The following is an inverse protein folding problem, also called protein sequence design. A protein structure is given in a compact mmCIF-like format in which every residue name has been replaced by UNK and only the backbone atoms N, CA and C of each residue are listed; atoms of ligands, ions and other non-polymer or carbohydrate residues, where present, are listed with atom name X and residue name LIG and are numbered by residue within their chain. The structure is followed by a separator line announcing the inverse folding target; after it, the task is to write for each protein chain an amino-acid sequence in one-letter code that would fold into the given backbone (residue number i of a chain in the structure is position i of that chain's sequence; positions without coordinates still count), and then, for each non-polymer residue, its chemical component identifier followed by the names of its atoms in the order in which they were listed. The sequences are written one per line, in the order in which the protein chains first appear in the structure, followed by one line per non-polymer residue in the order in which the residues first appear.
data_IF_888765220404
#
_entry.id   IF_888765220404
#
_cell.length_a   1.000
_cell.length_b   1.000
_cell.length_c   1.000
_cell.angle_alpha   90.00
_cell.angle_beta   90.00
_cell.angle_gamma   90.00
#
_symmetry.space_group_name_H-M   'P 1'
#
loop_
_entity.id
_entity.type
_entity.pdbx_description
1 polymer ?
#
# COMPACT_ATOMS: atom_id res chain seq x y z
N UNK A 1 14.89 4.76 2.84
CA UNK A 1 13.98 5.38 2.36
C UNK A 1 13.50 5.41 0.92
N UNK A 2 12.22 5.02 0.89
CA UNK A 2 11.48 5.06 -0.57
C UNK A 2 10.38 5.86 -0.83
N UNK A 3 10.54 6.54 -2.20
CA UNK A 3 9.26 7.55 -2.35
C UNK A 3 8.50 6.89 -3.55
N UNK A 4 6.84 7.00 -3.20
CA UNK A 4 6.24 6.35 -4.40
C UNK A 4 5.48 7.59 -5.02
N UNK A 5 4.97 7.34 -6.57
CA UNK A 5 4.40 8.77 -6.95
C UNK A 5 2.46 8.59 -6.43
N UNK A 6 1.63 7.32 -5.83
CA UNK A 6 0.89 6.82 -5.18
C UNK A 6 0.90 6.02 -4.60
N UNK A 7 -0.33 5.82 -3.78
CA UNK A 7 -0.42 4.95 -2.13
C UNK A 7 -0.54 3.49 -3.07
N UNK A 8 -1.31 3.18 -4.16
CA UNK A 8 -0.91 2.16 -4.86
C UNK A 8 -0.04 1.82 -5.08
N UNK A 9 1.14 2.60 -5.68
CA UNK A 9 2.44 2.02 -6.37
C UNK A 9 3.21 1.41 -5.22
N UNK A 10 3.17 2.42 -3.61
CA UNK A 10 3.27 1.97 -2.57
C UNK A 10 2.81 0.74 -2.27
N UNK A 11 1.82 0.64 -2.46
CA UNK A 11 1.11 -0.94 -1.55
C UNK A 11 1.55 -2.10 -2.46
N UNK A 12 1.56 -1.45 -3.80
CA UNK A 12 1.95 -2.92 -4.75
C UNK A 12 3.66 -3.47 -4.45
N UNK A 13 4.36 -2.58 -4.43
CA UNK A 13 5.83 -2.50 -3.62
C UNK A 13 5.84 -3.30 -2.77
N UNK A 14 4.81 -3.34 -1.36
CA UNK A 14 4.52 -3.68 0.14
C UNK A 14 4.03 -4.87 0.01
N UNK A 15 3.38 -5.23 -1.36
CA UNK A 15 2.65 -6.71 -1.44
C UNK A 15 3.83 -7.41 -2.21
N UNK A 16 4.56 -7.14 -2.99
CA UNK A 16 5.64 -7.64 -3.47
C UNK A 16 6.73 -7.98 -2.71
N UNK A 17 7.12 -6.77 -2.25
CA UNK A 17 8.74 -7.10 -1.33
C UNK A 17 8.75 -7.35 0.27
N UNK A 18 7.19 -7.40 0.88
CA UNK A 18 7.23 -7.37 2.53
C UNK A 18 6.06 -8.35 2.90
N UNK A 19 4.82 -8.32 2.14
CA UNK A 19 3.83 -9.38 2.41
C UNK A 19 4.34 -10.86 2.00
N UNK A 20 5.28 -10.91 0.96
CA UNK A 20 5.73 -12.33 0.76
C UNK A 20 6.68 -13.06 2.28
N UNK A 21 7.13 -12.26 2.79
CA UNK A 21 8.44 -12.67 3.90
C UNK A 21 6.96 -12.84 4.95
N UNK A 22 5.73 -12.16 5.41
CA UNK A 22 5.44 -11.72 6.29
C UNK A 22 5.03 -13.80 6.98
N UNK A 23 5.33 -14.28 8.16
CA UNK A 23 4.24 -15.29 8.31
C UNK A 23 2.98 -15.43 8.18
N UNK A 24 2.46 -17.26 7.37
CA UNK A 24 1.41 -17.33 7.35
C UNK A 24 0.33 -17.03 8.50
N UNK A 25 0.48 -17.11 9.75
CA UNK A 25 -0.61 -16.57 10.71
C UNK A 25 -0.69 -15.10 10.39
N UNK A 26 0.05 -14.48 10.26
CA UNK A 26 -0.10 -12.59 10.11
C UNK A 26 -0.30 -12.39 8.78
N UNK A 27 -0.32 -13.37 7.63
CA UNK A 27 -1.14 -13.41 6.32
C UNK A 27 -2.79 -13.33 6.52
N UNK A 28 -3.38 -14.18 7.43
CA UNK A 28 -4.70 -14.52 7.59
C UNK A 28 -5.34 -13.07 8.00
N UNK A 29 -6.80 -13.41 6.74
CA UNK A 29 -7.56 -12.67 7.40
C UNK A 29 -7.17 -10.92 6.92
N UNK A 30 -6.77 -10.12 7.36
CA UNK A 30 -6.96 -8.61 7.04
C UNK A 30 -5.77 -8.70 5.49
N UNK A 31 -4.74 -8.66 5.94
CA UNK A 31 -3.79 -8.91 5.15
C UNK A 31 -4.31 -9.84 3.46
N UNK A 32 -4.36 -11.36 3.54
CA UNK A 32 -5.05 -11.63 2.47
C UNK A 32 -5.99 -11.36 2.17
N UNK A 33 -7.27 -10.48 2.77
CA UNK A 33 -8.57 -10.28 1.98
C UNK A 33 -7.75 -8.75 1.10
N UNK A 34 -6.91 -7.83 1.47
CA UNK A 34 -6.49 -6.69 0.79
C UNK A 34 -5.49 -7.22 -0.30
N UNK A 35 -4.91 -8.06 -0.25
CA UNK A 35 -4.20 -8.68 -1.04
C UNK A 35 -4.88 -9.57 -2.19
N UNK A 36 -6.00 -9.72 -1.97
CA UNK A 36 -6.76 -10.74 -3.36
C UNK A 36 -8.13 -9.23 -3.76
N UNK A 37 -8.15 -8.24 -2.95
CA UNK A 37 -9.00 -6.86 -3.06
C UNK A 37 -8.43 -5.86 -3.86
N UNK A 38 -6.72 -5.83 -3.66
CA UNK A 38 -5.63 -4.80 -4.58
C UNK A 38 -5.72 -6.21 -6.09
N UNK A 39 -5.66 -7.23 -5.97
CA UNK A 39 -4.80 -8.12 -6.99
C UNK A 39 -6.00 -8.08 -8.11
N UNK A 40 -6.94 -8.52 -7.81
CA UNK A 40 -8.41 -8.78 -8.64
C UNK A 40 -8.77 -7.45 -8.88
N UNK A 41 -8.64 -6.34 -8.21
CA UNK A 41 -9.42 -4.67 -8.61
C UNK A 41 -11.00 -4.44 -8.06
N UNK A 42 -10.64 -5.35 -7.10
CA UNK A 42 -12.59 -5.28 -6.06
C UNK A 42 -12.58 -3.93 -5.77
N UNK A 43 -12.14 -2.97 -5.96
CA UNK A 43 -11.97 -1.60 -4.97
C UNK A 43 -11.29 -1.89 -3.80
N UNK A 44 -10.39 -1.48 -3.22
CA UNK A 44 -9.64 -1.37 -2.01
C UNK A 44 -9.43 0.28 -1.85
N UNK A 45 -9.86 0.84 -0.75
CA UNK A 45 -9.90 2.31 -0.56
C UNK A 45 -8.48 2.67 -0.03
N UNK A 46 -7.83 3.80 -0.36
CA UNK A 46 -6.71 4.12 0.03
C UNK A 46 -6.38 4.24 1.69
N UNK A 47 -7.51 4.10 2.50
CA UNK A 47 -7.42 4.21 3.93
C UNK A 47 -7.14 3.26 4.57
N UNK A 48 -7.52 2.05 3.81
CA UNK A 48 -7.37 0.93 4.31
C UNK A 48 -5.85 -0.01 3.54
N UNK A 49 -5.63 0.65 2.51
CA UNK A 49 -3.98 0.80 2.25
C UNK A 49 -3.58 1.60 2.68
N UNK A 50 -3.73 3.03 3.44
CA UNK A 50 -2.58 3.41 4.10
C UNK A 50 -2.22 2.76 6.00
N UNK A 51 -3.42 2.16 6.07
CA UNK A 51 -3.90 1.71 7.55
C UNK A 51 -2.91 0.33 7.99
N UNK A 52 -2.74 -0.13 6.41
CA UNK A 52 -1.99 -1.75 6.25
C UNK A 52 -0.15 -1.21 6.25
N UNK A 53 0.20 -0.80 5.49
CA UNK A 53 1.04 0.30 5.50
C UNK A 53 1.89 0.82 6.37
N UNK A 54 1.19 1.95 7.52
CA UNK A 54 1.66 2.06 9.28
C UNK A 54 1.98 0.89 9.72
N UNK A 55 0.89 0.06 10.24
CA UNK A 55 1.29 -1.30 10.72
C UNK A 55 2.84 -2.28 10.52
N UNK A 56 3.23 -1.61 9.28
CA UNK A 56 4.81 -2.51 8.61
C UNK A 56 5.93 -1.44 8.46
N UNK A 57 5.35 -0.53 8.72
CA UNK A 57 6.24 1.06 8.58
C UNK A 57 6.03 2.32 8.67
N UNK A 58 6.75 3.32 9.03
CA UNK A 58 6.17 4.38 8.78
C UNK A 58 5.75 4.82 7.54
N UNK A 59 4.88 5.73 7.32
CA UNK A 59 4.50 6.23 5.79
C UNK A 59 4.29 7.62 6.23
N UNK A 60 5.14 8.28 5.28
CA UNK A 60 4.63 9.87 4.80
C UNK A 60 4.27 10.20 3.81
N UNK A 61 2.89 10.77 3.92
CA UNK A 61 2.28 11.46 2.61
C UNK A 61 2.49 12.93 2.71
N UNK A 62 3.42 12.97 0.92
CA UNK A 62 3.73 14.96 0.97
C UNK A 62 2.51 14.98 -0.46
N UNK A 63 2.30 15.81 -0.41
CA UNK A 63 0.98 16.16 -1.98
C UNK A 63 2.18 17.52 -2.27
N UNK A 64 1.96 16.64 -3.55
CA UNK A 64 3.55 17.64 -4.38
C UNK A 64 2.42 18.53 -5.65
N UNK A 65 2.30 20.02 -4.96
CA UNK A 65 1.35 20.74 -6.04
C UNK A 65 2.48 21.21 -6.95
N UNK A 66 2.22 20.54 -8.44
CA UNK A 66 3.18 21.55 -9.27
C UNK A 66 2.37 22.00 -10.28
N UNK A 67 2.35 23.62 -10.48
CA UNK A 67 1.43 24.26 -11.30
C UNK A 67 2.54 24.85 -12.94
N UNK A 68 2.28 25.15 -13.78
CA UNK A 68 2.92 25.58 -14.94
C UNK A 68 2.10 26.20 -15.65
N UNK A 69 2.24 27.33 -15.83
CA UNK A 69 1.89 28.36 -16.79
C UNK A 69 2.08 28.22 -18.33
N UNK A 70 1.65 28.56 -19.04
CA UNK A 70 2.02 28.44 -20.41
C UNK A 70 3.07 29.58 -20.57
#
# INVERSE_FOLDING_TARGET
MKTFASMEEAFQWWLTNIYPSLPAEVKKGKLTYAWRDFTYNRGISQARMKEILSEYGEIEVQTLIKYSPK
#
